data_IF_317739767062
#
_entry.id   IF_317739767062
#
_cell.length_a   1.000
_cell.length_b   1.000
_cell.length_c   1.000
_cell.angle_alpha   90.00
_cell.angle_beta   90.00
_cell.angle_gamma   90.00
#
_symmetry.space_group_name_H-M   'P 1'
#
loop_
_entity.id
_entity.type
_entity.pdbx_description
1 polymer ?
#
# COMPACT_ATOMS: atom_id res chain seq x y z
N UNK A 1 -15.58 -6.68 -51.88
CA UNK A 1 -14.07 -6.09 -51.28
C UNK A 1 -12.99 -7.42 -51.96
N UNK A 2 -11.94 -6.76 -52.15
CA UNK A 2 -10.79 -7.74 -52.81
C UNK A 2 -10.58 -8.46 -51.59
N UNK A 3 -9.94 -9.86 -51.97
CA UNK A 3 -9.16 -11.12 -51.03
C UNK A 3 -8.75 -10.17 -50.51
N UNK A 4 -7.42 -9.42 -51.09
CA UNK A 4 -6.20 -8.72 -50.37
C UNK A 4 -7.06 -7.31 -49.12
N UNK A 5 -7.84 -6.36 -49.33
CA UNK A 5 -8.70 -5.62 -48.69
C UNK A 5 -9.01 -6.68 -47.22
N UNK A 6 -9.84 -7.91 -47.30
CA UNK A 6 -10.15 -8.53 -46.64
C UNK A 6 -8.92 -9.20 -45.73
N UNK A 7 -8.10 -9.55 -46.33
CA UNK A 7 -6.63 -10.45 -45.70
C UNK A 7 -6.07 -9.18 -45.02
N UNK A 8 -5.65 -8.09 -45.60
CA UNK A 8 -5.02 -7.34 -44.28
C UNK A 8 -6.24 -6.67 -43.54
N UNK A 9 -7.31 -6.16 -43.80
CA UNK A 9 -8.68 -6.22 -42.41
C UNK A 9 -8.10 -7.44 -41.26
N UNK A 10 -8.12 -8.77 -41.76
CA UNK A 10 -8.12 -9.74 -40.89
C UNK A 10 -6.45 -9.63 -39.99
N UNK A 11 -5.70 -9.13 -40.85
CA UNK A 11 -4.57 -9.24 -40.25
C UNK A 11 -4.46 -8.01 -39.37
N UNK A 12 -5.21 -6.83 -39.08
CA UNK A 12 -4.90 -5.62 -38.29
C UNK A 12 -6.03 -6.11 -37.29
N UNK A 13 -6.89 -7.20 -37.20
CA UNK A 13 -7.34 -7.90 -36.18
C UNK A 13 -6.78 -8.24 -35.31
N UNK A 14 -6.32 -9.26 -36.05
CA UNK A 14 -5.03 -10.49 -35.35
C UNK A 14 -4.35 -9.70 -34.19
N UNK A 15 -3.83 -8.43 -34.83
CA UNK A 15 -2.73 -7.72 -34.18
C UNK A 15 -3.34 -6.36 -33.20
N UNK A 16 -4.47 -6.01 -33.41
CA UNK A 16 -5.27 -5.29 -32.47
C UNK A 16 -5.37 -6.34 -31.35
N UNK A 17 -5.95 -7.55 -31.45
CA UNK A 17 -6.12 -8.14 -30.34
C UNK A 17 -5.19 -8.92 -29.57
N UNK A 18 -4.22 -9.16 -30.23
CA UNK A 18 -2.75 -9.50 -29.64
C UNK A 18 -1.97 -8.34 -28.83
N UNK A 19 -2.64 -6.81 -28.93
CA UNK A 19 -1.81 -6.12 -28.75
C UNK A 19 -2.86 -5.54 -27.04
N UNK A 20 -4.08 -5.83 -27.97
CA UNK A 20 -4.75 -5.37 -26.25
C UNK A 20 -5.14 -6.62 -25.33
N UNK A 21 -4.74 -7.88 -25.90
CA UNK A 21 -4.54 -9.19 -24.88
C UNK A 21 -2.72 -8.84 -23.84
N UNK A 22 -2.26 -8.13 -25.00
CA UNK A 22 -0.89 -7.73 -24.24
C UNK A 22 -0.75 -6.87 -22.92
N UNK A 23 -1.63 -5.42 -23.34
CA UNK A 23 -1.93 -4.44 -22.81
C UNK A 23 -2.83 -5.07 -21.07
N UNK A 24 -3.76 -5.77 -21.05
CA UNK A 24 -5.04 -6.13 -20.31
C UNK A 24 -3.90 -7.45 -19.49
N UNK A 25 -2.81 -7.92 -19.73
CA UNK A 25 -1.77 -8.91 -19.14
C UNK A 25 -0.96 -8.17 -18.25
N UNK A 26 -0.09 -6.51 -19.15
CA UNK A 26 0.30 -6.00 -18.19
C UNK A 26 0.14 -5.59 -17.27
N UNK A 27 -1.30 -4.53 -17.13
CA UNK A 27 -2.16 -4.06 -16.34
C UNK A 27 -2.55 -4.96 -15.69
N UNK A 28 -2.77 -6.14 -15.73
CA UNK A 28 -3.36 -6.95 -14.36
C UNK A 28 -1.61 -7.39 -13.81
N UNK A 29 -0.54 -7.46 -14.02
CA UNK A 29 0.98 -7.80 -13.61
C UNK A 29 0.96 -6.63 -12.59
N UNK A 30 1.31 -5.25 -13.16
CA UNK A 30 1.46 -4.19 -12.56
C UNK A 30 0.69 -4.13 -11.28
N UNK A 31 -0.55 -4.17 -11.28
CA UNK A 31 -1.62 -4.48 -10.45
C UNK A 31 -1.42 -5.57 -9.29
N UNK A 32 -0.99 -6.48 -9.89
CA UNK A 32 -0.80 -7.87 -8.77
C UNK A 32 0.73 -7.29 -7.86
N UNK A 33 1.89 -6.89 -8.54
CA UNK A 33 2.78 -6.25 -8.24
C UNK A 33 2.56 -5.23 -7.21
N UNK A 34 2.24 -4.37 -7.22
CA UNK A 34 1.27 -3.19 -6.26
C UNK A 34 0.71 -3.74 -4.66
N UNK A 35 -0.43 -4.47 -5.08
CA UNK A 35 -1.21 -5.27 -4.43
C UNK A 35 -0.42 -6.37 -2.95
N UNK A 36 0.40 -7.29 -3.60
CA UNK A 36 1.66 -7.66 -3.24
C UNK A 36 3.10 -7.03 -2.62
N UNK A 37 2.94 -6.03 -3.23
CA UNK A 37 4.18 -4.95 -2.74
C UNK A 37 3.52 -4.29 -1.16
N UNK A 38 2.28 -3.73 -1.08
CA UNK A 38 1.68 -3.19 0.01
C UNK A 38 1.58 -4.55 0.86
N UNK A 39 0.65 -5.56 0.70
CA UNK A 39 1.19 -6.49 1.44
C UNK A 39 1.91 -6.71 2.56
N UNK A 40 3.16 -6.99 2.06
CA UNK A 40 4.41 -6.75 2.42
C UNK A 40 4.67 -6.20 3.59
N UNK A 41 4.54 -4.70 3.06
CA UNK A 41 4.48 -3.40 4.08
C UNK A 41 3.37 -3.67 5.52
N UNK A 42 1.95 -4.22 4.87
CA UNK A 42 1.15 -4.39 6.01
C UNK A 42 1.77 -5.46 7.14
N UNK A 43 2.69 -6.33 6.65
CA UNK A 43 3.24 -7.27 7.42
C UNK A 43 4.29 -6.91 7.96
N UNK A 44 5.19 -6.20 7.91
CA UNK A 44 6.09 -5.57 8.34
C UNK A 44 5.46 -5.03 9.52
N UNK A 45 4.27 -3.92 9.29
CA UNK A 45 3.75 -2.81 10.01
C UNK A 45 3.14 -3.85 11.33
N UNK A 46 2.90 -4.79 11.29
CA UNK A 46 2.32 -6.14 11.98
C UNK A 46 3.03 -6.36 12.80
N UNK A 47 3.88 -7.39 12.52
CA UNK A 47 5.07 -7.63 13.45
C UNK A 47 6.09 -6.75 13.94
N UNK A 48 6.56 -5.24 13.70
CA UNK A 48 6.72 -4.24 14.57
C UNK A 48 5.39 -3.91 15.33
N UNK A 49 4.51 -4.42 15.52
CA UNK A 49 3.38 -3.57 16.31
C UNK A 49 2.95 -2.56 16.06
N UNK A 50 3.16 -1.81 14.67
CA UNK A 50 3.15 -0.33 14.01
C UNK A 50 1.58 -0.33 14.16
N UNK A 51 1.05 -1.73 13.53
CA UNK A 51 -0.39 -1.82 13.36
C UNK A 51 -0.99 -1.45 15.18
N UNK A 52 -0.34 -2.06 15.79
CA UNK A 52 -1.06 -1.46 17.32
C UNK A 52 -1.09 -0.05 17.29
N UNK A 53 -0.09 0.46 17.32
CA UNK A 53 0.40 1.96 17.24
C UNK A 53 -0.72 2.57 16.42
N UNK A 54 -1.15 2.26 15.23
CA UNK A 54 -2.19 3.20 14.08
C UNK A 54 -3.46 3.28 15.07
N UNK A 55 -4.09 1.66 15.35
CA UNK A 55 -4.86 1.75 15.91
C UNK A 55 -5.47 2.36 17.11
N UNK A 56 -4.09 2.44 18.11
CA UNK A 56 -4.29 2.91 19.33
C UNK A 56 -4.74 4.44 19.12
N UNK A 57 -4.61 5.21 17.82
CA UNK A 57 -4.89 6.61 17.60
C UNK A 57 -6.06 6.54 16.28
N UNK A 58 -6.82 5.52 16.38
CA UNK A 58 -7.95 5.25 15.59
C UNK A 58 -7.80 5.16 14.35
N UNK A 59 -6.39 4.72 13.70
CA UNK A 59 -6.07 4.74 12.50
C UNK A 59 -6.03 3.58 11.93
N UNK A 60 -6.97 2.96 10.84
CA UNK A 60 -6.79 1.81 10.13
C UNK A 60 -5.49 1.80 9.49
N UNK A 61 -4.60 0.17 9.94
CA UNK A 61 -3.74 0.20 8.91
C UNK A 61 -3.52 -0.07 7.53
N UNK A 62 -5.01 0.00 6.87
CA UNK A 62 -4.75 -0.02 5.48
C UNK A 62 -5.21 1.11 5.23
N UNK A 63 -5.84 2.43 6.12
CA UNK A 63 -5.96 3.42 5.74
C UNK A 63 -4.35 4.72 5.38
N UNK A 64 -3.75 4.16 6.58
CA UNK A 64 -2.32 4.50 6.28
C UNK A 64 -1.70 3.83 5.42
N UNK A 65 -1.71 2.57 4.62
CA UNK A 65 -1.13 2.44 3.90
C UNK A 65 -1.97 3.04 2.60
N UNK A 66 -2.78 3.73 2.48
CA UNK A 66 -3.63 4.20 1.56
C UNK A 66 -2.83 5.47 0.86
N UNK A 67 -3.11 6.49 2.30
CA UNK A 67 -2.68 8.29 2.49
C UNK A 67 -1.03 8.15 2.60
N UNK A 68 -0.30 7.75 3.15
CA UNK A 68 1.11 7.46 3.34
C UNK A 68 1.80 7.29 1.75
N UNK A 69 2.76 8.37 2.08
CA UNK A 69 3.65 7.94 0.70
C UNK A 69 4.46 6.22 1.35
N UNK A 70 4.89 5.84 0.19
CA UNK A 70 5.63 4.43 0.15
C UNK A 70 6.94 4.79 1.00
N UNK A 71 7.89 6.43 0.54
CA UNK A 71 9.10 6.60 1.65
C UNK A 71 9.05 6.96 2.84
N UNK A 72 7.64 7.37 3.14
CA UNK A 72 7.12 7.69 4.52
C UNK A 72 6.56 6.30 5.42
N UNK A 73 5.88 5.68 4.43
CA UNK A 73 6.12 4.30 5.44
C UNK A 73 7.18 3.46 5.16
N UNK A 74 8.58 3.58 4.24
CA UNK A 74 9.36 2.63 5.28
C UNK A 74 10.29 3.48 6.04
N UNK A 75 10.40 4.89 6.53
CA UNK A 75 10.91 5.59 7.34
C UNK A 75 10.70 5.42 8.39
N UNK A 76 9.07 5.20 8.35
CA UNK A 76 8.23 4.90 9.91
C UNK A 76 8.37 4.21 10.21
N UNK A 77 8.75 3.06 9.70
CA UNK A 77 9.13 1.23 9.72
C UNK A 77 10.27 1.25 10.47
N UNK A 78 11.43 1.99 9.61
CA UNK A 78 12.36 2.06 10.14
C UNK A 78 12.72 2.55 11.75
N UNK A 79 12.33 3.29 11.97
CA UNK A 79 12.03 4.65 13.24
C UNK A 79 11.31 3.28 14.28
N UNK A 80 10.60 2.37 13.81
CA UNK A 80 9.75 1.43 14.84
C UNK A 80 10.82 0.23 15.08
N UNK A 81 11.04 -0.44 13.71
CA UNK A 81 12.35 -1.42 13.83
C UNK A 81 13.49 -0.97 14.88
N UNK A 82 13.82 0.10 14.82
CA UNK A 82 15.01 0.76 15.50
C UNK A 82 14.82 1.27 16.92
N UNK A 83 13.45 1.37 17.79
CA UNK A 83 13.25 1.27 18.84
C UNK A 83 12.82 0.23 19.87
N UNK A 84 13.66 0.32 20.61
CA UNK A 84 13.77 -0.15 21.63
C UNK A 84 12.48 -0.68 22.63
N UNK A 85 11.35 0.18 22.81
CA UNK A 85 10.24 0.08 23.49
C UNK A 85 9.40 -0.34 23.03
N UNK A 86 9.06 -1.46 21.52
CA UNK A 86 8.48 -2.20 20.97
C UNK A 86 8.01 -2.78 21.97
N UNK A 87 7.82 -3.37 22.89
CA UNK A 87 7.05 -4.47 23.84
C UNK A 87 5.46 -3.54 24.53
N UNK A 88 5.91 -2.52 24.52
CA UNK A 88 5.50 -1.35 24.83
C UNK A 88 3.89 -1.22 23.93
N UNK A 89 4.06 -1.20 22.92
CA UNK A 89 3.42 -1.31 21.57
C UNK A 89 2.25 -2.33 21.60
N UNK A 90 2.89 -4.07 21.86
CA UNK A 90 2.10 -4.43 21.73
C UNK A 90 0.59 -4.91 22.46
N UNK A 91 0.48 -4.28 23.46
CA UNK A 91 -0.83 -3.55 24.34
C UNK A 91 -1.67 -2.72 24.58
N UNK A 92 -1.04 -1.89 23.43
CA UNK A 92 -1.85 -0.83 23.18
C UNK A 92 -3.01 -0.79 22.95
N UNK A 93 -3.77 0.10 22.78
CA UNK A 93 -5.54 -0.04 23.13
C UNK A 93 -5.97 1.20 22.18
N UNK A 94 -6.87 1.23 21.85
CA UNK A 94 -7.53 2.83 21.32
C UNK A 94 -7.76 3.70 22.23
N UNK A 95 -6.67 4.88 22.52
CA UNK A 95 -6.50 5.94 23.28
C UNK A 95 -5.82 6.32 24.28
N UNK A 96 -4.94 5.27 24.28
CA UNK A 96 -3.54 5.01 24.93
C UNK A 96 -3.03 6.47 25.06
N UNK A 97 -2.31 6.47 25.77
CA UNK A 97 -1.05 7.70 25.59
C UNK A 97 0.25 6.57 24.27
N UNK A 98 0.51 7.51 23.78
CA UNK A 98 1.18 7.14 22.78
C UNK A 98 2.67 8.27 22.59
N UNK A 99 2.70 8.92 23.55
CA UNK A 99 3.97 10.13 23.03
C UNK A 99 5.61 9.35 23.50
N UNK A 100 5.67 7.87 24.04
CA UNK A 100 7.23 7.57 23.93
C UNK A 100 7.28 6.95 22.21
N UNK A 101 6.03 7.19 21.45
CA UNK A 101 6.85 6.25 20.23
C UNK A 101 6.93 7.52 19.22
N UNK A 102 8.21 7.17 18.96
CA UNK A 102 9.04 7.95 17.62
C UNK A 102 8.46 8.39 16.82
N UNK A 103 7.07 7.71 16.37
CA UNK A 103 6.30 7.84 14.98
C UNK A 103 4.84 8.59 15.79
N UNK A 104 4.80 9.19 16.76
CA UNK A 104 3.71 9.31 17.77
C UNK A 104 3.02 10.96 16.88
N UNK A 105 3.85 11.50 16.66
CA UNK A 105 3.72 13.40 15.95
C UNK A 105 3.48 13.15 14.32
N UNK A 106 3.61 11.93 13.69
CA UNK A 106 3.65 11.62 11.86
C UNK A 106 1.98 11.03 12.18
N UNK A 107 1.57 9.97 12.95
CA UNK A 107 0.42 9.47 13.25
C UNK A 107 -0.37 10.68 13.57
N UNK A 108 -0.09 11.69 14.84
CA UNK A 108 -1.29 12.77 15.14
C UNK A 108 -1.75 13.65 14.08
N UNK A 109 -0.99 13.92 13.20
CA UNK A 109 -1.10 14.40 12.19
C UNK A 109 -1.63 14.14 10.86
N UNK A 110 -1.44 12.90 11.04
CA UNK A 110 -2.47 11.63 9.85
C UNK A 110 -3.56 11.35 10.41
N UNK A 111 -4.12 10.93 12.02
CA UNK A 111 -5.38 10.97 12.05
C UNK A 111 -6.16 12.62 12.45
N UNK A 112 -5.83 13.65 12.09
CA UNK A 112 -6.22 14.86 12.09
C UNK A 112 -6.28 15.00 10.85
N UNK A 113 -5.51 14.87 9.80
CA UNK A 113 -6.11 15.09 8.50
C UNK A 113 -7.42 14.29 7.82
N UNK A 114 -7.48 13.15 8.80
CA UNK A 114 -8.39 11.69 8.65
C UNK A 114 -9.80 12.50 9.06
N UNK A 115 -9.87 13.32 9.70
CA UNK A 115 -11.25 13.45 10.32
C UNK A 115 -11.50 15.10 9.98
N UNK A 116 -10.75 16.02 8.98
CA UNK A 116 -11.10 16.94 8.33
C UNK A 116 -11.66 16.47 7.34
#
# INVERSE_FOLDING_TARGET
MNLFSAGIAGLFLLLLSWFAGGLVLSIMRNLSGGRRYRAHLAGRARELGLANMLEARGIGLQNWLHHESVLSIHQQLQRCADCTRREECRHLRPGCDTGFCPNDAAFGRLAASLRG
#
